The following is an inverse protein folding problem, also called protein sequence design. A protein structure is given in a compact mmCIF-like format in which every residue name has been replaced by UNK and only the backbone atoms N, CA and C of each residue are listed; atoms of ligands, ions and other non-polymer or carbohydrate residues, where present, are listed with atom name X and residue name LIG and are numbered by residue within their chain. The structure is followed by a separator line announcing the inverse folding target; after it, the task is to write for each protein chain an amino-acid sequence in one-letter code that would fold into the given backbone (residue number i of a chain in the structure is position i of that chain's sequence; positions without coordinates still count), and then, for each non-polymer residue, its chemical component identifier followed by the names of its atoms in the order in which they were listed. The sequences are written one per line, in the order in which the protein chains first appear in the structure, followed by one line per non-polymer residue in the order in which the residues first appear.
data_IF_745589007168
#
_entry.id   IF_745589007168
#
_cell.length_a   1.000
_cell.length_b   1.000
_cell.length_c   1.000
_cell.angle_alpha   90.00
_cell.angle_beta   90.00
_cell.angle_gamma   90.00
#
_symmetry.space_group_name_H-M   'P 1'
#
loop_
_entity.id
_entity.type
_entity.pdbx_description
1 polymer ?
#
# COMPACT_ATOMS: atom_id res chain seq x y z
N UNK A 1 -10.45 -3.51 27.20
CA UNK A 1 -8.56 -3.49 27.27
C UNK A 1 -8.04 -4.48 25.80
N UNK A 2 -7.53 -3.36 25.00
CA UNK A 2 -6.69 -4.17 24.38
C UNK A 2 -5.55 -4.82 24.31
N UNK A 3 -5.69 -6.06 24.32
CA UNK A 3 -4.45 -6.68 24.59
C UNK A 3 -3.82 -7.25 23.27
N UNK A 4 -3.12 -6.17 23.05
CA UNK A 4 -2.18 -6.62 21.75
C UNK A 4 -1.01 -7.39 21.79
N UNK A 5 -1.51 -8.66 21.45
CA UNK A 5 -0.49 -9.94 22.01
C UNK A 5 -0.23 -9.80 20.59
N UNK A 6 0.33 -9.02 19.86
CA UNK A 6 1.39 -9.07 18.52
C UNK A 6 2.49 -10.06 18.64
N UNK A 7 3.03 -10.89 17.80
CA UNK A 7 4.20 -11.52 17.64
C UNK A 7 5.23 -10.59 17.19
N UNK A 8 6.88 -11.27 16.96
CA UNK A 8 7.47 -10.13 16.62
C UNK A 8 7.23 -10.21 14.75
N UNK A 9 6.70 -10.73 14.18
CA UNK A 9 6.46 -10.74 12.72
C UNK A 9 5.46 -9.58 12.55
N UNK A 10 3.94 -9.94 13.26
CA UNK A 10 3.15 -9.21 13.56
C UNK A 10 3.47 -7.38 13.67
N UNK A 11 4.60 -6.95 15.02
CA UNK A 11 5.47 -5.58 15.30
C UNK A 11 5.84 -5.22 13.97
N UNK A 12 6.41 -5.72 13.68
CA UNK A 12 7.25 -4.87 12.30
C UNK A 12 6.27 -4.06 11.24
N UNK A 13 5.00 -5.24 11.18
CA UNK A 13 4.42 -4.79 9.99
C UNK A 13 3.61 -3.75 10.90
N UNK A 14 2.59 -3.89 12.09
CA UNK A 14 1.93 -2.71 12.45
C UNK A 14 3.10 -1.60 12.88
N UNK A 15 4.09 -1.21 12.89
CA UNK A 15 5.24 0.04 13.09
C UNK A 15 4.84 0.04 11.75
N UNK A 16 5.20 -0.05 10.70
CA UNK A 16 5.22 0.66 9.08
C UNK A 16 3.89 0.50 8.94
N UNK A 17 2.88 -0.16 9.32
CA UNK A 17 1.01 0.75 8.74
C UNK A 17 0.86 1.58 8.98
N UNK A 18 1.60 1.37 10.40
CA UNK A 18 0.85 3.00 11.48
C UNK A 18 1.57 4.02 10.48
N UNK A 19 2.97 3.84 10.45
CA UNK A 19 3.71 5.26 9.65
C UNK A 19 3.11 5.36 8.66
N UNK A 20 2.88 5.09 7.47
CA UNK A 20 2.12 4.25 6.49
C UNK A 20 0.69 4.93 6.52
N UNK A 21 -0.25 4.91 7.51
CA UNK A 21 -1.48 4.93 7.40
C UNK A 21 -1.40 6.50 7.69
N UNK A 22 -0.60 7.10 8.32
CA UNK A 22 -0.67 8.65 8.85
C UNK A 22 -0.22 9.07 7.72
N UNK A 23 0.88 9.14 7.25
CA UNK A 23 1.48 9.51 6.12
C UNK A 23 0.58 9.70 5.04
N UNK A 24 -0.01 8.55 4.35
CA UNK A 24 -1.33 8.76 3.74
C UNK A 24 -2.58 9.68 3.97
N UNK A 25 -2.73 9.25 5.08
CA UNK A 25 -4.10 10.08 5.60
C UNK A 25 -4.04 11.50 5.77
N UNK A 26 -2.17 12.42 6.09
CA UNK A 26 -2.47 13.29 5.78
C UNK A 26 -2.43 14.01 4.19
N UNK A 27 -1.01 13.31 3.55
CA UNK A 27 -0.77 13.91 2.24
C UNK A 27 -2.31 13.59 1.22
N UNK A 28 -3.09 12.34 1.15
CA UNK A 28 -3.56 11.92 0.04
C UNK A 28 -5.17 13.40 -0.01
N UNK A 29 -5.67 13.86 1.28
CA UNK A 29 -6.36 15.39 0.54
C UNK A 29 -6.04 16.31 -0.01
N UNK A 30 -4.67 16.55 -0.08
CA UNK A 30 -3.83 17.73 -0.77
C UNK A 30 -3.96 16.65 -2.47
N UNK A 31 -3.54 16.05 -2.85
CA UNK A 31 -3.06 15.25 -3.76
C UNK A 31 -4.33 15.42 -4.45
N UNK A 32 -5.46 14.83 -3.90
CA UNK A 32 -6.77 14.61 -4.66
C UNK A 32 -7.07 15.65 -4.72
N UNK A 33 -7.24 16.91 -4.25
CA UNK A 33 -7.67 18.01 -4.26
C UNK A 33 -6.67 18.63 -5.29
N UNK A 34 -5.46 18.37 -5.36
CA UNK A 34 -5.17 19.31 -6.61
C UNK A 34 -5.16 18.51 -7.73
N UNK A 35 -5.61 17.03 -8.02
CA UNK A 35 -6.05 16.69 -9.03
C UNK A 35 -7.39 16.87 -9.55
N UNK A 36 -7.93 16.77 -8.46
CA UNK A 36 -10.10 17.07 -9.09
C UNK A 36 -9.83 18.46 -9.45
N UNK A 37 -8.87 19.52 -9.31
CA UNK A 37 -9.22 21.31 -9.28
C UNK A 37 -8.51 21.36 -10.49
N UNK A 38 -7.58 20.31 -10.96
CA UNK A 38 -6.84 20.87 -12.30
C UNK A 38 -6.85 19.88 -13.64
N UNK A 39 -7.39 19.15 -13.23
CA UNK A 39 -8.14 17.74 -14.45
C UNK A 39 -9.66 17.92 -14.68
N UNK A 40 -10.09 17.55 -15.52
CA UNK A 40 -11.33 17.52 -16.34
C UNK A 40 -12.67 16.64 -15.38
N UNK A 41 -13.37 17.14 -14.95
CA UNK A 41 -14.35 16.22 -14.47
C UNK A 41 -14.78 14.77 -15.11
N UNK A 42 -14.25 14.56 -16.04
CA UNK A 42 -14.63 12.99 -16.98
C UNK A 42 -13.46 12.44 -16.40
N UNK A 43 -12.39 13.00 -15.39
CA UNK A 43 -11.24 11.89 -14.80
C UNK A 43 -12.15 11.48 -14.14
N UNK A 44 -13.05 11.47 -13.20
CA UNK A 44 -13.09 11.34 -11.88
C UNK A 44 -14.41 9.27 -12.09
N UNK A 45 -14.65 9.88 -13.61
CA UNK A 45 -15.68 8.77 -13.91
C UNK A 45 -14.46 8.36 -14.46
N UNK A 46 -13.37 8.39 -15.18
CA UNK A 46 -12.45 7.20 -16.11
C UNK A 46 -11.55 6.75 -15.09
N UNK A 47 -11.27 7.20 -13.92
CA UNK A 47 -10.92 6.48 -12.63
C UNK A 47 -11.61 5.61 -12.26
N UNK A 48 -12.62 5.75 -11.79
CA UNK A 48 -13.60 5.12 -11.77
C UNK A 48 -14.12 3.43 -12.30
N UNK A 49 -14.09 3.80 -13.70
CA UNK A 49 -14.41 2.65 -14.89
C UNK A 49 -12.60 1.34 -14.85
N UNK A 50 -11.58 2.99 -14.75
CA UNK A 50 -10.45 2.07 -14.84
C UNK A 50 -10.12 0.92 -13.59
N UNK A 51 -10.52 1.72 -12.53
CA UNK A 51 -10.78 0.91 -10.73
C UNK A 51 -11.56 -0.37 -11.16
N UNK A 52 -12.71 -0.56 -11.39
CA UNK A 52 -13.71 -1.17 -12.28
C UNK A 52 -12.96 -2.83 -13.21
N UNK A 53 -12.58 -1.95 -14.14
CA UNK A 53 -12.26 -2.93 -14.93
C UNK A 53 -10.73 -3.34 -14.31
N UNK A 54 -9.63 -2.92 -13.72
CA UNK A 54 -8.66 -3.36 -13.31
C UNK A 54 -9.12 -4.62 -11.99
N UNK A 55 -9.50 -4.22 -11.17
CA UNK A 55 -10.48 -5.57 -10.22
C UNK A 55 -11.05 -6.70 -10.41
N UNK A 56 -11.31 -6.57 -11.99
CA UNK A 56 -12.50 -7.32 -12.57
C UNK A 56 -10.67 -7.86 -13.17
N UNK A 57 -10.23 -7.84 -13.75
CA UNK A 57 -8.72 -8.59 -14.69
C UNK A 57 -8.10 -9.19 -13.48
N UNK A 58 -7.44 -8.08 -12.44
CA UNK A 58 -6.55 -8.85 -11.73
C UNK A 58 -7.71 -10.34 -10.69
N UNK A 59 -8.97 -10.09 -10.61
CA UNK A 59 -9.78 -11.17 -10.31
C UNK A 59 -9.81 -12.42 -11.11
N UNK A 60 -9.38 -12.14 -12.70
CA UNK A 60 -9.37 -13.37 -13.39
C UNK A 60 -8.23 -14.04 -13.44
N UNK A 61 -7.38 -12.96 -13.64
CA UNK A 61 -5.67 -13.30 -14.13
C UNK A 61 -4.91 -14.35 -12.50
N UNK A 62 -5.75 -14.02 -11.61
CA UNK A 62 -5.26 -14.44 -9.55
C UNK A 62 -5.58 -15.43 -10.19
N UNK A 63 -6.23 -16.37 -10.88
CA UNK A 63 -6.16 -17.92 -11.19
C UNK A 63 -4.67 -18.10 -10.51
N UNK A 64 -5.12 -19.74 -9.91
CA UNK A 64 -3.65 -20.98 -9.55
C UNK A 64 -2.64 -20.40 -9.83
N UNK A 65 -2.34 -19.73 -11.16
CA UNK A 65 -0.75 -19.48 -11.79
C UNK A 65 -0.48 -18.52 -10.76
N UNK A 66 -0.98 -17.71 -10.73
CA UNK A 66 -0.14 -16.13 -10.18
C UNK A 66 -0.17 -16.56 -8.51
N UNK A 67 -1.26 -17.45 -8.11
CA UNK A 67 -1.08 -17.63 -6.27
C UNK A 67 -0.56 -18.47 -5.77
N UNK A 68 0.17 -19.31 -6.92
CA UNK A 68 1.26 -20.39 -6.48
C UNK A 68 3.08 -19.33 -6.65
N UNK A 69 2.78 -19.00 -7.76
CA UNK A 69 3.80 -17.87 -7.57
C UNK A 69 3.75 -17.33 -6.61
N UNK A 70 2.96 -16.31 -6.03
CA UNK A 70 3.46 -14.89 -4.97
C UNK A 70 3.83 -14.49 -4.13
N UNK A 71 4.36 -15.99 -3.84
CA UNK A 71 5.39 -15.97 -2.30
C UNK A 71 6.53 -15.94 -3.03
N UNK A 72 7.06 -16.48 -4.19
CA UNK A 72 8.15 -15.91 -4.77
C UNK A 72 8.56 -15.13 -5.29
N UNK A 73 7.69 -14.32 -6.08
CA UNK A 73 7.72 -12.87 -6.06
C UNK A 73 7.27 -11.61 -5.15
N UNK A 74 6.93 -12.30 -4.29
CA UNK A 74 6.62 -10.69 -3.37
C UNK A 74 7.54 -9.90 -3.28
N UNK A 75 8.75 -10.17 -3.01
CA UNK A 75 9.84 -9.38 -2.64
C UNK A 75 10.03 -8.62 -3.93
N UNK A 76 10.12 -9.34 -4.95
CA UNK A 76 10.33 -8.67 -6.28
C UNK A 76 8.93 -7.77 -6.58
N UNK A 77 7.65 -7.87 -5.88
CA UNK A 77 6.86 -7.05 -6.34
C UNK A 77 6.95 -5.67 -5.39
N UNK A 78 7.17 -6.06 -4.16
CA UNK A 78 7.35 -5.31 -2.79
C UNK A 78 8.11 -4.02 -2.99
N UNK A 79 9.71 -4.59 -3.70
CA UNK A 79 10.90 -3.89 -4.21
C UNK A 79 10.29 -2.98 -5.46
N UNK A 80 9.77 -3.42 -6.23
CA UNK A 80 9.38 -2.93 -7.62
C UNK A 80 8.51 -1.31 -7.44
N UNK A 81 7.42 -2.16 -6.55
CA UNK A 81 6.65 -0.83 -6.25
C UNK A 81 6.98 0.49 -5.29
N UNK A 82 8.08 -0.05 -4.39
CA UNK A 82 8.83 1.06 -3.57
C UNK A 82 9.72 2.10 -4.65
N UNK A 83 10.61 1.01 -6.06
CA UNK A 83 11.25 1.73 -6.54
C UNK A 83 10.84 3.02 -7.73
N UNK A 84 9.40 1.70 -8.12
CA UNK A 84 8.37 3.05 -9.37
C UNK A 84 8.13 3.91 -8.55
N UNK A 85 7.48 3.88 -7.23
CA UNK A 85 6.50 4.87 -6.40
C UNK A 85 8.07 6.13 -6.27
N UNK A 86 9.22 5.81 -5.72
CA UNK A 86 10.13 6.81 -5.54
C UNK A 86 10.32 7.24 -6.97
N UNK A 87 10.59 6.29 -7.85
CA UNK A 87 11.29 6.99 -9.42
C UNK A 87 10.40 8.55 -9.75
N UNK A 88 8.75 8.14 -9.33
CA UNK A 88 7.97 8.91 -10.33
C UNK A 88 7.66 9.89 -8.98
N UNK A 89 7.67 10.04 -7.71
CA UNK A 89 7.96 11.20 -6.83
C UNK A 89 9.40 12.17 -7.09
N UNK A 90 10.37 11.24 -7.81
CA UNK A 90 11.69 12.20 -8.04
C UNK A 90 11.67 13.00 -8.96
N UNK A 91 11.00 12.37 -10.04
CA UNK A 91 10.86 13.20 -11.16
C UNK A 91 9.55 14.20 -11.03
N UNK A 92 8.53 13.75 -10.35
CA UNK A 92 7.85 15.40 -10.10
C UNK A 92 8.31 16.50 -9.41
N UNK A 93 9.00 16.00 -8.11
CA UNK A 93 9.85 16.90 -7.43
C UNK A 93 10.98 17.45 -8.25
N UNK A 94 11.97 17.10 -9.00
CA UNK A 94 13.15 17.29 -9.48
C UNK A 94 13.11 17.62 -10.62
N UNK A 95 12.20 16.92 -11.71
CA UNK A 95 12.35 17.56 -12.92
C UNK A 95 10.88 18.09 -13.57
N UNK A 96 10.06 17.94 -13.38
CA UNK A 96 8.96 18.52 -14.16
C UNK A 96 7.36 18.39 -13.22
N UNK A 97 6.99 19.38 -12.31
CA UNK A 97 5.69 19.24 -11.29
C UNK A 97 4.40 19.05 -12.67
N UNK A 98 4.07 18.15 -13.17
CA UNK A 98 3.46 17.74 -14.00
C UNK A 98 1.94 16.49 -13.86
N UNK A 99 0.23 17.78 -13.35
CA UNK A 99 -0.69 17.01 -13.13
C UNK A 99 -1.16 15.68 -13.62
N UNK A 100 -0.47 15.16 -14.74
CA UNK A 100 -0.97 14.32 -15.80
C UNK A 100 -0.24 12.98 -15.11
N UNK A 101 1.07 13.18 -15.02
CA UNK A 101 1.75 12.42 -14.46
C UNK A 101 1.26 12.00 -13.15
N UNK A 102 1.14 12.77 -12.35
CA UNK A 102 0.85 12.28 -11.08
C UNK A 102 -0.66 11.59 -10.75
N UNK A 103 -1.88 12.34 -11.38
CA UNK A 103 -2.87 11.25 -11.69
C UNK A 103 -3.18 10.25 -12.19
N UNK A 104 -1.74 9.70 -12.93
CA UNK A 104 -1.72 8.49 -13.90
C UNK A 104 -1.38 7.71 -12.86
N UNK A 105 -0.03 8.59 -12.25
CA UNK A 105 0.52 7.27 -11.09
C UNK A 105 -0.48 7.02 -9.89
N UNK A 106 -1.30 8.09 -9.62
CA UNK A 106 -2.11 8.06 -8.38
C UNK A 106 -3.28 6.78 -9.01
N UNK A 107 -3.81 6.62 -10.54
CA UNK A 107 -4.40 5.77 -10.79
C UNK A 107 -3.91 4.19 -10.77
N UNK A 108 -2.71 4.09 -11.13
CA UNK A 108 -2.20 2.65 -11.55
C UNK A 108 -1.96 2.02 -9.77
N UNK A 109 -1.60 3.08 -9.10
CA UNK A 109 -1.27 2.50 -7.63
C UNK A 109 -2.65 2.18 -7.05
N UNK A 110 -3.54 3.09 -6.81
CA UNK A 110 -5.21 2.39 -6.18
C UNK A 110 -5.57 1.55 -6.97
N UNK A 111 -5.34 1.35 -8.25
CA UNK A 111 -6.02 0.06 -8.73
C UNK A 111 -5.36 -0.88 -9.42
N UNK A 112 -4.20 -0.52 -9.24
CA UNK A 112 -3.71 -1.99 -10.03
C UNK A 112 -2.48 -2.62 -8.88
N UNK A 113 -2.03 -1.86 -8.25
CA UNK A 113 -0.75 -2.08 -7.12
C UNK A 113 -1.11 -2.50 -6.31
N UNK A 114 -2.35 -1.62 -5.28
CA UNK A 114 -2.63 -1.90 -3.92
C UNK A 114 -4.04 -3.00 -4.53
N UNK A 115 -4.68 -3.77 -5.38
CA UNK A 115 -5.18 -4.66 -5.46
C UNK A 115 -4.17 -5.64 -5.54
N UNK A 116 -3.14 -6.00 -6.40
CA UNK A 116 -2.28 -6.42 -6.43
C UNK A 116 -1.56 -7.01 -5.46
N UNK A 117 -0.91 -6.20 -4.29
CA UNK A 117 -0.04 -6.34 -3.67
C UNK A 117 -0.91 -6.69 -2.26
N UNK A 118 -2.57 -6.22 -2.51
CA UNK A 118 -3.13 -6.81 -1.29
C UNK A 118 -3.41 -8.38 -1.09
N UNK A 119 -3.26 -8.95 -2.48
CA UNK A 119 -3.77 -10.22 -2.67
C UNK A 119 -2.59 -11.02 -2.11
N UNK A 120 -1.25 -10.67 -2.87
CA UNK A 120 0.01 -11.34 -1.93
C UNK A 120 0.04 -11.60 -0.58
N UNK A 121 -0.37 -10.53 -0.43
CA UNK A 121 0.25 -10.25 1.00
C UNK A 121 -1.06 -10.88 1.81
N UNK A 122 -2.53 -11.57 1.60
CA UNK A 122 -2.71 -12.32 2.16
C UNK A 122 -2.86 -13.67 2.22
N UNK A 123 -2.40 -14.24 0.86
CA UNK A 123 -1.79 -15.22 0.35
C UNK A 123 -0.15 -15.84 1.74
N UNK A 124 0.35 -14.26 1.61
CA UNK A 124 1.53 -14.35 2.70
C UNK A 124 1.36 -14.46 3.80
N UNK A 125 0.05 -13.62 4.29
CA UNK A 125 -0.29 -13.93 5.76
C UNK A 125 -1.19 -15.07 5.82
N UNK A 126 -1.60 -15.85 4.83
CA UNK A 126 -2.00 -17.50 5.14
C UNK A 126 -1.32 -18.68 5.58
N UNK A 127 0.34 -18.15 5.26
CA UNK A 127 1.03 -19.35 5.25
C UNK A 127 1.89 -19.04 6.72
N UNK A 128 1.95 -17.55 6.95
CA UNK A 128 2.96 -17.70 8.60
C UNK A 128 1.92 -17.49 9.81
N UNK A 129 0.55 -17.70 9.36
CA UNK A 129 -0.28 -17.29 10.56
C UNK A 129 -1.58 -18.34 10.26
N UNK A 130 -2.10 -19.23 11.70
CA UNK A 130 -3.45 -19.86 11.25
C UNK A 130 -4.58 -19.10 11.49
N UNK A 131 -5.96 -19.24 11.01
CA UNK A 131 -6.99 -18.84 11.01
C UNK A 131 -6.99 -18.11 11.98
N UNK A 132 -7.26 -18.02 13.17
CA UNK A 132 -7.46 -17.41 14.37
C UNK A 132 -6.63 -15.97 15.02
N UNK A 133 -5.13 -16.43 14.77
CA UNK A 133 -4.27 -15.36 14.57
C UNK A 133 -4.12 -14.28 13.67
N UNK A 134 -4.69 -14.81 12.19
CA UNK A 134 -4.98 -13.52 11.50
C UNK A 134 -5.88 -12.95 11.68
N UNK A 135 -6.87 -13.43 11.88
CA UNK A 135 -8.48 -12.78 12.21
C UNK A 135 -8.56 -11.66 13.12
N UNK A 136 -7.72 -12.50 14.31
CA UNK A 136 -7.06 -11.40 15.16
C UNK A 136 -6.27 -10.35 15.18
N UNK A 137 -5.36 -10.38 14.31
CA UNK A 137 -4.16 -9.64 13.58
C UNK A 137 -5.09 -8.78 13.09
N UNK A 138 -5.87 -8.74 12.12
CA UNK A 138 -6.86 -8.41 10.88
C UNK A 138 -7.58 -7.31 11.79
N UNK A 139 -8.51 -7.40 12.56
CA UNK A 139 -9.13 -6.61 13.50
C UNK A 139 -8.32 -5.49 14.26
N UNK A 140 -7.35 -5.91 14.64
CA UNK A 140 -6.48 -5.37 15.60
C UNK A 140 -5.76 -3.94 14.57
N UNK A 141 -5.60 -4.93 13.46
CA UNK A 141 -4.72 -3.77 12.37
C UNK A 141 -5.83 -2.90 11.96
N UNK A 142 -6.76 -3.07 11.65
CA UNK A 142 -7.73 -2.31 10.74
C UNK A 142 -8.72 -1.23 12.03
N UNK A 143 -8.56 -1.24 13.15
CA UNK A 143 -9.03 -0.59 14.58
C UNK A 143 -7.33 0.61 14.37
N UNK A 144 -6.23 0.37 14.33
CA UNK A 144 -5.11 0.47 14.27
C UNK A 144 -4.98 1.78 13.03
N UNK A 145 -5.15 1.09 12.14
CA UNK A 145 -5.27 1.83 10.81
C UNK A 145 -6.51 3.24 10.79
N UNK A 146 -7.36 2.69 11.39
CA UNK A 146 -8.55 3.99 11.44
C UNK A 146 -8.26 5.13 12.10
N UNK A 147 -7.58 4.87 13.91
CA UNK A 147 -7.52 5.73 14.15
C UNK A 147 -6.33 6.95 14.15
N UNK A 148 -4.81 5.83 13.07
CA UNK A 148 -3.82 6.34 12.63
C UNK A 148 -4.65 7.40 11.56
N UNK A 149 -5.29 6.97 10.95
CA UNK A 149 -5.73 7.88 9.65
C UNK A 149 -7.12 9.05 10.30
N UNK A 150 -7.46 9.01 11.27
CA UNK A 150 -8.26 9.95 11.61
C UNK A 150 -7.22 10.81 11.85
N UNK A 151 -6.00 10.68 12.70
CA UNK A 151 -5.22 11.76 13.34
C UNK A 151 -4.40 12.29 12.14
N UNK A 152 -4.05 11.39 11.06
CA UNK A 152 -3.82 12.42 9.93
C UNK A 152 -4.49 13.27 9.16
N UNK A 153 -5.94 12.78 9.26
CA UNK A 153 -6.92 13.83 8.56
C UNK A 153 -6.86 15.05 9.58
N UNK A 154 -6.63 14.87 10.94
CA UNK A 154 -6.66 16.00 12.03
C UNK A 154 -5.64 16.89 11.73
N UNK A 155 -4.68 16.69 11.41
CA UNK A 155 -3.13 17.21 11.16
C UNK A 155 -3.45 17.93 9.90
N UNK A 156 -3.91 17.03 8.74
CA UNK A 156 -4.13 17.92 7.61
C UNK A 156 -4.72 18.91 7.15
N UNK A 157 -5.66 18.70 7.98
CA UNK A 157 -6.95 20.32 8.81
C UNK A 157 -6.45 21.08 9.58
N UNK A 158 -5.56 21.01 10.49
CA UNK A 158 -4.63 21.67 10.80
C UNK A 158 -3.42 22.11 10.55
N UNK A 159 -2.78 21.81 9.26
CA UNK A 159 -1.50 22.11 8.75
C UNK A 159 -1.29 21.48 7.68
N UNK A 160 -2.59 21.92 6.72
CA UNK A 160 -2.27 21.41 5.08
C UNK A 160 -1.12 21.25 4.55
N UNK A 161 -0.35 19.91 4.20
CA UNK A 161 0.95 20.34 2.90
C UNK A 161 0.80 20.71 1.98
N UNK A 162 1.83 21.58 1.70
CA UNK A 162 1.71 21.59 0.06
C UNK A 162 2.33 20.61 -0.28
N UNK A 163 1.78 20.85 -1.82
CA UNK A 163 1.91 19.86 -2.50
C UNK A 163 3.23 18.81 -2.94
N UNK A 164 4.67 19.74 -3.12
CA UNK A 164 5.93 19.49 -2.99
C UNK A 164 6.06 18.00 -1.61
N UNK A 165 5.13 18.88 -0.59
CA UNK A 165 5.65 17.79 0.04
C UNK A 165 4.70 17.05 0.96
N UNK A 166 3.66 16.76 -0.19
CA UNK A 166 2.62 15.79 -0.37
C UNK A 166 3.53 14.56 -0.79
N UNK A 167 3.60 15.05 -2.34
CA UNK A 167 4.57 14.08 -3.10
C UNK A 167 5.71 13.25 -2.12
N UNK A 168 6.61 14.43 -1.26
CA UNK A 168 7.55 13.75 -0.86
C UNK A 168 7.57 12.79 0.06
N UNK A 169 6.14 12.84 1.07
CA UNK A 169 6.03 12.61 1.64
C UNK A 169 5.35 10.91 1.12
N UNK A 170 4.58 11.17 -0.03
CA UNK A 170 4.11 9.80 -0.60
C UNK A 170 5.19 8.84 -0.76
N UNK A 171 6.58 9.51 -1.23
CA UNK A 171 7.55 8.56 -1.92
C UNK A 171 7.99 7.76 -0.51
N UNK A 172 8.16 8.44 0.92
CA UNK A 172 8.24 8.29 1.81
C UNK A 172 7.75 7.08 2.54
N UNK A 173 6.20 7.42 2.12
CA UNK A 173 5.22 6.25 2.25
C UNK A 173 5.54 4.76 1.93
N UNK A 174 5.64 4.84 0.55
CA UNK A 174 6.13 3.77 -0.24
C UNK A 174 7.43 2.60 0.62
N UNK A 175 7.89 3.62 1.04
CA UNK A 175 9.46 2.85 2.26
C UNK A 175 8.78 2.33 3.32
N UNK A 176 8.01 3.11 3.81
CA UNK A 176 7.91 2.36 5.00
C UNK A 176 6.98 1.41 5.34
N UNK A 177 5.75 1.08 4.27
CA UNK A 177 4.84 0.39 3.53
C UNK A 177 5.84 -1.16 3.95
N UNK A 178 6.99 -1.09 2.92
CA UNK A 178 7.17 -2.07 1.74
C UNK A 178 8.48 -2.43 3.12
N UNK A 179 8.82 -1.62 3.69
CA UNK A 179 9.56 -2.22 4.84
C UNK A 179 9.36 -3.37 6.09
N UNK A 180 8.64 -2.87 6.70
CA UNK A 180 7.70 -4.01 7.16
C UNK A 180 7.28 -5.49 6.73
N UNK A 181 7.04 -5.09 5.03
CA UNK A 181 7.18 -6.82 4.74
C UNK A 181 8.10 -7.15 4.32
N UNK A 182 8.67 -6.87 3.81
CA UNK A 182 10.21 -6.89 3.57
C UNK A 182 11.44 -7.70 4.68
N UNK A 183 11.09 -7.24 6.09
CA UNK A 183 11.92 -7.90 7.10
C UNK A 183 11.14 -8.90 7.19
N UNK A 184 9.48 -8.80 7.24
CA UNK A 184 9.04 -10.41 7.55
C UNK A 184 9.58 -11.45 7.16
N UNK A 185 9.46 -10.90 5.75
CA UNK A 185 9.70 -11.89 4.40
C UNK A 185 10.99 -12.29 4.69
N UNK A 186 12.01 -11.94 5.02
CA UNK A 186 13.95 -12.17 5.04
C UNK A 186 13.56 -12.58 6.52
N UNK A 187 12.77 -12.69 7.57
CA UNK A 187 13.05 -13.82 8.69
C UNK A 187 12.54 -15.28 8.82
N UNK A 188 11.55 -15.23 7.37
CA UNK A 188 10.52 -15.73 7.48
C UNK A 188 10.86 -17.07 5.92
N UNK A 189 11.90 -16.66 5.42
CA UNK A 189 12.45 -17.18 4.13
C UNK A 189 12.76 -18.68 4.25
N UNK A 190 13.18 -19.51 5.31
CA UNK A 190 12.95 -20.73 5.01
C UNK A 190 11.63 -21.46 5.16
N UNK A 191 11.08 -20.86 5.73
CA UNK A 191 9.62 -21.54 6.04
C UNK A 191 8.95 -21.31 4.71
N UNK A 192 8.72 -20.41 4.33
CA UNK A 192 7.91 -19.96 3.17
C UNK A 192 8.83 -20.79 2.02
N UNK A 193 9.73 -21.06 1.82
CA UNK A 193 10.47 -22.25 0.51
C UNK A 193 10.22 -23.08 0.55
N UNK A 194 10.05 -23.96 1.55
CA UNK A 194 10.13 -25.48 2.31
C UNK A 194 8.51 -26.21 1.79
N UNK A 195 7.68 -25.10 2.19
CA UNK A 195 6.38 -25.02 1.84
C UNK A 195 6.03 -25.87 0.22
N UNK A 196 7.74 -25.40 -1.07
CA UNK A 196 7.04 -25.32 -2.31
C UNK A 196 7.91 -26.43 -3.11
N UNK A 197 8.39 -27.40 -2.03
CA UNK A 197 8.84 -28.36 -2.34
C UNK A 197 8.32 -29.88 -1.83
N UNK A 198 7.35 -29.95 -1.36
CA UNK A 198 6.23 -31.01 -1.31
C UNK A 198 4.84 -30.61 -1.86
#
# INVERSE_FOLDING_TARGET
MFNLKLDSNQKYIVVSLILCSLLCSYISPVIIKDIYTKLPSEWIAFESLVGSISGFLISIFWRDTIRRQAIKKFLTLVIGETVCGILVCAYLLLIDYNIWVLAIAQLIYTTFITSFVCKCIMVFKSKLWNNKDRETYDNNIEIVSCLTSILGYLIAILAEPNIYLAIFLWGVAYLVDDIGWAIVYFKNKELLVKDESS
#
